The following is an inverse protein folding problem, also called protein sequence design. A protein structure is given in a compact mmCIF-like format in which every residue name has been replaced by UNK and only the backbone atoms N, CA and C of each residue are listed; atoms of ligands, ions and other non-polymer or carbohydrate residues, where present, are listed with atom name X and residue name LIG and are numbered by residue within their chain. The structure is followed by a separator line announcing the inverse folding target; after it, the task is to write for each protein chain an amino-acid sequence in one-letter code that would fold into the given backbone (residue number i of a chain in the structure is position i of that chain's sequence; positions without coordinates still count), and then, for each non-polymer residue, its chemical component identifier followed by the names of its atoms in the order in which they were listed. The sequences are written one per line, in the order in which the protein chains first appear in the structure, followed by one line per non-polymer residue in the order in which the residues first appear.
data_IF_291467089752
#
_entry.id   IF_291467089752
#
_cell.length_a   1.000
_cell.length_b   1.000
_cell.length_c   1.000
_cell.angle_alpha   90.00
_cell.angle_beta   90.00
_cell.angle_gamma   90.00
#
_symmetry.space_group_name_H-M   'P 1'
#
loop_
_entity.id
_entity.type
_entity.pdbx_description
1 polymer ?
#
# COMPACT_ATOMS: atom_id res chain seq x y z
N UNK A 1 -15.18 -25.16 7.69
CA UNK A 1 -15.29 -23.29 7.21
C UNK A 1 -14.11 -22.81 8.44
N UNK A 2 -12.87 -21.95 8.59
CA UNK A 2 -12.71 -21.61 10.31
C UNK A 2 -12.83 -20.22 9.68
N UNK A 3 -13.53 -19.27 10.77
CA UNK A 3 -14.21 -17.97 11.15
C UNK A 3 -13.11 -16.76 11.22
N UNK A 4 -13.69 -15.61 10.78
CA UNK A 4 -12.60 -14.42 11.04
C UNK A 4 -13.09 -14.16 12.32
N UNK A 5 -12.14 -13.73 13.73
CA UNK A 5 -12.48 -12.94 14.68
C UNK A 5 -14.04 -12.28 14.76
N UNK A 6 -13.80 -11.02 13.58
CA UNK A 6 -14.77 -10.20 13.84
C UNK A 6 -16.12 -10.96 13.42
N UNK A 7 -15.86 -11.70 12.52
CA UNK A 7 -17.66 -12.29 11.50
C UNK A 7 -17.96 -13.00 13.15
N UNK A 8 -17.30 -14.05 13.85
CA UNK A 8 -17.70 -14.96 14.91
C UNK A 8 -18.06 -13.76 16.51
N UNK A 9 -17.62 -12.47 16.28
CA UNK A 9 -18.23 -12.10 17.17
C UNK A 9 -19.23 -11.37 16.37
N UNK A 10 -19.67 -10.38 15.57
CA UNK A 10 -20.89 -9.25 15.24
C UNK A 10 -21.64 -10.47 14.89
N UNK A 11 -21.72 -11.55 14.04
CA UNK A 11 -23.11 -12.03 13.28
C UNK A 11 -23.20 -13.67 14.70
N UNK A 12 -22.18 -13.82 15.35
CA UNK A 12 -22.40 -15.26 16.47
C UNK A 12 -21.92 -15.08 17.55
N UNK A 13 -22.27 -13.69 18.16
CA UNK A 13 -22.13 -13.29 19.50
C UNK A 13 -21.37 -13.31 20.41
N UNK A 14 -19.89 -14.15 19.63
CA UNK A 14 -19.02 -14.47 20.71
C UNK A 14 -18.96 -16.15 20.62
N UNK A 15 -20.02 -16.51 20.71
CA UNK A 15 -20.39 -18.04 21.07
C UNK A 15 -19.38 -18.50 21.45
N UNK A 16 -18.31 -19.88 22.65
CA UNK A 16 -17.48 -20.18 22.42
C UNK A 16 -17.94 -21.74 21.95
N UNK A 17 -19.44 -21.94 21.72
CA UNK A 17 -19.80 -23.67 21.77
C UNK A 17 -19.78 -23.23 19.79
N UNK A 18 -19.33 -22.67 19.21
CA UNK A 18 -19.54 -22.03 17.49
C UNK A 18 -18.92 -23.30 16.98
N UNK A 19 -17.83 -23.68 17.37
CA UNK A 19 -16.59 -24.96 16.80
C UNK A 19 -17.64 -26.30 16.76
N UNK A 20 -17.85 -27.21 15.56
CA UNK A 20 -18.34 -28.22 15.42
C UNK A 20 -19.98 -28.00 15.52
N UNK A 21 -20.26 -26.58 15.02
CA UNK A 21 -21.47 -26.22 14.61
C UNK A 21 -21.73 -26.04 13.14
N UNK A 22 -22.60 -26.35 12.13
CA UNK A 22 -22.67 -26.11 10.88
C UNK A 22 -23.56 -24.75 10.81
N UNK A 23 -22.95 -23.99 9.68
CA UNK A 23 -23.62 -22.56 9.54
C UNK A 23 -23.75 -22.92 7.59
N UNK A 24 -24.30 -21.78 6.94
CA UNK A 24 -24.83 -21.93 5.58
C UNK A 24 -24.65 -20.41 5.03
N UNK A 25 -22.92 -21.46 4.76
CA UNK A 25 -22.03 -20.43 3.59
C UNK A 25 -22.26 -20.83 1.80
N UNK A 26 -22.47 -19.91 1.27
CA UNK A 26 -22.78 -19.56 0.13
C UNK A 26 -23.74 -20.97 -0.64
N UNK A 27 -24.77 -20.76 0.20
CA UNK A 27 -26.64 -22.08 0.09
C UNK A 27 -25.58 -22.77 0.74
N UNK A 28 -24.18 -23.81 1.04
CA UNK A 28 -23.95 -25.09 1.72
C UNK A 28 -23.80 -25.06 3.23
N UNK A 29 -24.19 -26.08 3.46
CA UNK A 29 -24.02 -26.01 4.85
C UNK A 29 -22.33 -26.43 5.11
N UNK A 30 -21.92 -25.88 6.03
CA UNK A 30 -20.51 -25.95 6.43
C UNK A 30 -20.39 -26.10 7.76
N UNK A 31 -19.50 -27.10 8.38
CA UNK A 31 -19.03 -27.10 9.69
C UNK A 31 -18.47 -26.15 10.10
N UNK A 32 -17.87 -24.99 11.32
CA UNK A 32 -16.80 -24.72 11.62
C UNK A 32 -15.79 -25.33 12.06
N UNK A 33 -14.90 -25.34 11.95
CA UNK A 33 -13.63 -26.17 12.48
C UNK A 33 -12.68 -25.35 13.33
N UNK A 34 -12.82 -24.36 13.76
CA UNK A 34 -12.55 -23.31 14.19
C UNK A 34 -12.47 -21.49 14.13
N UNK A 35 -12.05 -20.95 14.78
CA UNK A 35 -12.04 -19.73 14.64
C UNK A 35 -11.07 -18.69 14.76
N UNK A 36 -10.42 -18.04 13.95
CA UNK A 36 -9.04 -17.65 14.08
C UNK A 36 -9.16 -16.37 15.01
N UNK A 37 -7.34 -16.00 15.78
CA UNK A 37 -7.52 -14.88 16.86
C UNK A 37 -7.89 -13.92 16.39
N UNK A 38 -8.13 -12.68 17.56
CA UNK A 38 -8.06 -11.35 17.01
C UNK A 38 -6.66 -10.85 16.59
N UNK A 39 -7.34 -9.86 15.19
CA UNK A 39 -6.20 -9.29 14.53
C UNK A 39 -5.29 -10.19 13.44
N UNK A 40 -5.52 -11.56 13.36
CA UNK A 40 -5.50 -11.99 11.73
C UNK A 40 -6.11 -11.61 11.24
N UNK A 41 -5.87 -11.14 9.80
CA UNK A 41 -6.23 -10.89 8.87
C UNK A 41 -5.36 -11.03 7.38
N UNK A 42 -6.12 -12.14 7.02
CA UNK A 42 -5.33 -12.18 5.40
C UNK A 42 -6.59 -12.66 4.51
N UNK A 43 -5.87 -12.55 3.25
CA UNK A 43 -4.80 -11.58 2.69
C UNK A 43 -5.05 -10.16 3.17
N UNK A 44 -6.44 -9.74 3.67
CA UNK A 44 -6.56 -8.20 4.02
C UNK A 44 -7.91 -8.69 5.31
N UNK A 45 -8.51 -7.21 5.69
CA UNK A 45 -9.14 -7.51 6.92
C UNK A 45 -10.78 -7.62 6.64
N UNK A 46 -10.71 -7.72 5.52
CA UNK A 46 -12.67 -7.83 4.69
C UNK A 46 -12.97 -9.53 4.48
N UNK A 47 -12.39 -9.94 4.81
CA UNK A 47 -12.20 -11.51 5.19
C UNK A 47 -12.69 -11.98 5.94
N UNK A 48 -13.84 -12.64 5.88
CA UNK A 48 -14.63 -12.86 7.28
C UNK A 48 -15.22 -14.42 7.55
N UNK A 49 -14.11 -15.10 6.36
CA UNK A 49 -14.05 -16.35 6.42
C UNK A 49 -13.11 -17.48 5.62
N UNK A 50 -12.62 -18.27 5.72
CA UNK A 50 -11.36 -19.02 4.77
C UNK A 50 -12.48 -20.62 4.63
N UNK A 51 -12.19 -21.46 3.45
CA UNK A 51 -13.09 -22.41 3.69
C UNK A 51 -11.70 -23.27 2.92
N UNK A 52 -11.96 -24.69 2.53
CA UNK A 52 -10.76 -25.69 1.91
C UNK A 52 -10.95 -25.54 0.09
N UNK A 53 -9.97 -24.63 -0.63
CA UNK A 53 -9.94 -25.25 -1.66
C UNK A 53 -9.97 -26.18 -2.36
N UNK A 54 -11.41 -27.06 -2.73
CA UNK A 54 -10.87 -28.17 -3.77
C UNK A 54 -10.55 -27.82 -4.80
N UNK A 55 -9.96 -28.87 -5.41
CA UNK A 55 -9.62 -29.03 -7.10
C UNK A 55 -10.67 -30.13 -7.56
N UNK A 56 -11.63 -29.95 -8.38
CA UNK A 56 -12.64 -31.20 -8.78
C UNK A 56 -11.81 -31.80 -9.82
N UNK A 57 -11.34 -32.81 -9.72
CA UNK A 57 -10.36 -33.84 -10.03
C UNK A 57 -11.18 -34.16 -11.45
N UNK A 58 -12.25 -34.33 -11.33
CA UNK A 58 -13.22 -34.41 -12.72
C UNK A 58 -13.54 -33.31 -13.53
N UNK A 59 -13.20 -32.09 -13.09
CA UNK A 59 -13.03 -30.95 -14.12
C UNK A 59 -11.96 -30.04 -13.90
N UNK A 60 -11.05 -30.55 -14.02
CA UNK A 60 -9.77 -29.93 -14.05
C UNK A 60 -10.05 -28.80 -15.07
N UNK A 61 -9.45 -27.60 -13.66
CA UNK A 61 -9.08 -26.45 -14.34
C UNK A 61 -7.75 -26.51 -15.65
N UNK A 62 -8.51 -25.85 -17.11
CA UNK A 62 -7.28 -25.95 -17.98
C UNK A 62 -5.69 -25.16 -17.93
N UNK A 63 -4.80 -25.91 -18.23
CA UNK A 63 -3.63 -25.74 -17.78
C UNK A 63 -2.79 -24.06 -18.00
N UNK A 64 -4.12 -23.47 -19.29
CA UNK A 64 -3.58 -22.02 -19.24
C UNK A 64 -4.44 -21.01 -18.24
N UNK A 65 -5.10 -21.51 -17.11
CA UNK A 65 -5.40 -20.72 -16.40
C UNK A 65 -4.97 -20.52 -14.85
N UNK A 66 -4.45 -19.20 -14.57
CA UNK A 66 -3.51 -18.41 -13.73
C UNK A 66 -4.77 -17.34 -12.66
N UNK A 67 -5.50 -18.04 -12.23
CA UNK A 67 -5.97 -17.47 -11.11
C UNK A 67 -5.63 -17.81 -9.72
N UNK A 68 -5.15 -18.74 -9.22
CA UNK A 68 -4.68 -19.15 -8.19
C UNK A 68 -3.42 -18.27 -7.44
N UNK A 69 -3.23 -17.92 -6.38
CA UNK A 69 -2.22 -17.15 -5.76
C UNK A 69 -1.57 -18.22 -4.56
N UNK A 70 -0.72 -19.27 -4.70
CA UNK A 70 -0.07 -19.73 -3.78
C UNK A 70 1.24 -19.20 -3.06
N UNK A 71 0.61 -19.64 -1.67
CA UNK A 71 1.57 -19.03 -1.09
C UNK A 71 2.53 -20.28 0.19
N UNK A 72 3.75 -20.50 0.15
CA UNK A 72 4.53 -21.38 1.00
C UNK A 72 5.12 -21.05 1.75
N UNK A 73 5.64 -22.21 2.97
CA UNK A 73 6.86 -21.65 3.75
C UNK A 73 7.90 -22.49 3.47
N UNK A 74 9.01 -21.26 3.21
CA UNK A 74 10.73 -22.03 3.33
C UNK A 74 10.56 -22.92 4.70
N UNK A 75 11.65 -24.72 3.96
CA UNK A 75 12.08 -24.83 5.07
C UNK A 75 13.12 -24.44 5.93
N UNK A 76 13.11 -24.43 7.32
CA UNK A 76 14.70 -23.99 8.04
C UNK A 76 15.69 -23.91 7.68
N UNK A 77 16.55 -22.78 7.02
CA UNK A 77 17.74 -22.68 6.98
C UNK A 77 18.19 -22.59 4.94
N UNK A 78 16.31 -22.99 4.28
CA UNK A 78 16.41 -22.48 2.86
C UNK A 78 16.40 -21.35 2.78
N UNK A 79 17.15 -20.55 1.62
CA UNK A 79 17.25 -19.25 1.72
C UNK A 79 15.91 -18.96 0.39
N UNK A 80 15.64 -17.81 -0.10
CA UNK A 80 14.80 -17.32 -0.81
C UNK A 80 15.51 -17.79 -2.69
N UNK A 81 16.56 -17.56 -2.43
CA UNK A 81 17.30 -17.65 -3.76
C UNK A 81 17.36 -19.21 -4.20
N UNK A 82 17.55 -19.81 -3.06
CA UNK A 82 17.72 -21.63 -3.39
C UNK A 82 16.20 -22.38 -3.94
N UNK A 83 15.04 -21.53 -3.30
CA UNK A 83 13.94 -22.03 -3.12
C UNK A 83 13.06 -21.34 -5.26
N UNK A 84 14.47 -20.20 -5.67
CA UNK A 84 13.93 -19.51 -6.57
C UNK A 84 14.81 -20.30 -7.90
N UNK A 85 15.54 -20.84 -7.73
CA UNK A 85 16.30 -21.20 -8.35
C UNK A 85 15.26 -23.08 -8.70
N UNK A 86 15.04 -23.24 -7.56
CA UNK A 86 14.07 -24.74 -7.50
C UNK A 86 13.18 -24.35 -8.13
N UNK A 87 12.18 -23.49 -7.71
CA UNK A 87 10.73 -23.21 -8.64
C UNK A 87 11.44 -23.30 -10.19
N UNK A 88 12.26 -22.28 -10.54
CA UNK A 88 13.20 -21.90 -11.86
C UNK A 88 12.91 -23.43 -12.70
N UNK A 89 13.89 -24.28 -12.03
CA UNK A 89 14.01 -25.68 -12.30
C UNK A 89 12.65 -26.70 -13.03
N UNK A 90 11.78 -26.34 -12.00
CA UNK A 90 10.58 -27.37 -11.97
C UNK A 90 9.91 -26.51 -13.17
N UNK A 91 9.91 -25.26 -13.65
CA UNK A 91 9.55 -24.27 -14.22
C UNK A 91 9.85 -24.63 -15.50
N UNK A 92 11.17 -24.95 -15.68
CA UNK A 92 11.80 -25.28 -16.77
C UNK A 92 11.36 -26.47 -17.73
N UNK A 93 10.73 -27.66 -16.85
CA UNK A 93 10.62 -28.77 -16.99
C UNK A 93 9.16 -28.69 -17.68
N UNK A 94 8.34 -28.06 -17.16
CA UNK A 94 6.96 -27.05 -17.26
C UNK A 94 6.82 -26.55 -19.21
N UNK A 95 8.28 -26.13 -18.81
CA UNK A 95 7.94 -25.55 -20.60
C UNK A 95 8.07 -26.58 -21.52
N UNK A 96 8.60 -27.65 -20.83
CA UNK A 96 8.97 -28.69 -22.23
C UNK A 96 7.96 -29.36 -22.53
N UNK A 97 7.15 -29.68 -21.40
CA UNK A 97 5.96 -30.28 -21.44
C UNK A 97 4.92 -30.16 -21.84
N UNK A 98 4.70 -28.43 -21.52
CA UNK A 98 3.67 -27.87 -21.75
C UNK A 98 3.85 -26.33 -22.33
N UNK A 99 3.01 -26.39 -23.64
CA UNK A 99 3.21 -25.52 -24.60
C UNK A 99 2.91 -24.00 -24.11
N UNK A 100 2.26 -24.15 -23.18
CA UNK A 100 1.35 -22.74 -22.74
C UNK A 100 1.96 -22.28 -21.43
N UNK A 101 2.86 -22.96 -20.86
CA UNK A 101 3.82 -22.53 -19.63
C UNK A 101 5.02 -21.17 -20.24
N UNK A 102 5.05 -20.90 -21.14
CA UNK A 102 6.15 -20.42 -21.55
C UNK A 102 5.82 -18.64 -21.03
N UNK A 103 5.00 -18.32 -21.00
CA UNK A 103 5.08 -16.54 -21.03
C UNK A 103 4.61 -16.31 -19.12
N UNK A 104 4.08 -17.55 -18.30
CA UNK A 104 4.17 -17.50 -16.73
C UNK A 104 5.25 -18.01 -16.34
N UNK A 105 6.06 -16.96 -15.86
CA UNK A 105 7.17 -17.09 -14.75
C UNK A 105 6.66 -17.40 -13.59
N UNK A 106 7.24 -17.78 -12.23
CA UNK A 106 6.93 -18.46 -10.84
C UNK A 106 7.50 -16.99 -9.92
N UNK A 107 7.67 -16.16 -9.77
CA UNK A 107 7.94 -14.99 -9.28
C UNK A 107 7.74 -15.06 -7.98
N UNK A 108 8.84 -15.40 -6.96
CA UNK A 108 8.88 -15.96 -5.29
C UNK A 108 9.34 -14.05 -5.18
N UNK A 109 8.35 -13.55 -4.32
CA UNK A 109 8.50 -12.58 -3.74
C UNK A 109 8.15 -13.05 -2.20
N UNK A 110 9.09 -12.35 -1.12
CA UNK A 110 8.22 -12.69 0.80
C UNK A 110 7.19 -12.38 0.90
N UNK A 111 6.52 -13.07 1.86
CA UNK A 111 4.93 -12.61 1.90
C UNK A 111 5.22 -11.01 2.68
N UNK A 112 6.20 -10.74 2.99
CA UNK A 112 6.17 -9.49 3.82
C UNK A 112 6.00 -8.12 2.51
N UNK A 113 6.39 -8.37 1.32
CA UNK A 113 7.34 -7.66 0.31
C UNK A 113 5.33 -7.63 -0.59
N UNK A 114 4.88 -8.50 -0.23
CA UNK A 114 3.27 -8.10 -0.74
C UNK A 114 2.31 -7.73 0.11
N UNK A 115 2.57 -8.45 0.99
CA UNK A 115 1.19 -7.98 2.16
C UNK A 115 1.70 -6.35 2.70
N UNK A 116 3.10 -5.31 2.82
CA UNK A 116 3.44 -4.37 2.84
C UNK A 116 4.25 -3.73 1.51
N UNK A 117 3.35 -3.72 0.48
CA UNK A 117 3.88 -3.59 -0.66
C UNK A 117 4.84 -2.55 -0.47
N UNK A 118 5.90 -2.49 -1.63
CA UNK A 118 6.94 -2.10 -1.69
C UNK A 118 7.26 -0.66 -1.41
N UNK A 119 6.14 0.05 -2.17
CA UNK A 119 6.26 1.57 -2.18
C UNK A 119 5.38 2.26 -1.14
N UNK A 120 4.98 1.57 -0.11
CA UNK A 120 3.99 1.76 1.14
C UNK A 120 5.40 1.82 2.24
N UNK A 121 6.22 0.95 2.15
CA UNK A 121 7.46 0.79 2.66
C UNK A 121 8.22 2.02 2.49
N UNK A 122 8.41 2.22 1.11
CA UNK A 122 8.92 3.51 0.28
C UNK A 122 8.96 4.66 1.30
N UNK A 123 7.54 4.97 1.09
CA UNK A 123 6.83 5.97 1.84
C UNK A 123 6.83 6.39 3.36
N UNK A 124 7.23 5.23 4.06
CA UNK A 124 6.99 5.40 4.98
C UNK A 124 8.48 5.83 5.83
N UNK A 125 9.18 5.17 5.03
CA UNK A 125 10.72 6.06 5.01
C UNK A 125 10.67 6.93 4.61
N UNK A 126 10.69 7.70 3.70
CA UNK A 126 10.60 8.98 3.12
C UNK A 126 9.60 9.91 4.21
N UNK A 127 8.77 9.70 4.93
CA UNK A 127 8.46 10.19 6.26
C UNK A 127 8.95 10.12 7.11
N UNK A 128 9.77 8.87 7.69
CA UNK A 128 10.42 9.09 8.92
C UNK A 128 11.87 9.82 8.22
N UNK A 129 12.55 9.59 6.77
CA UNK A 129 13.49 10.93 6.82
C UNK A 129 12.84 12.38 7.20
N UNK A 130 12.04 12.98 6.72
CA UNK A 130 11.05 13.96 6.87
C UNK A 130 11.06 14.59 8.26
N UNK A 131 10.49 13.52 9.18
CA UNK A 131 10.06 14.07 10.51
C UNK A 131 11.62 13.90 11.03
N UNK A 132 12.82 12.80 10.89
CA UNK A 132 14.31 13.35 11.26
C UNK A 132 14.66 14.57 10.97
N UNK A 133 14.43 15.18 10.03
CA UNK A 133 14.88 16.62 9.87
C UNK A 133 13.89 17.58 10.38
N UNK A 134 12.73 17.42 10.28
CA UNK A 134 11.98 18.20 10.85
C UNK A 134 12.50 18.49 12.89
N UNK A 135 12.88 17.06 13.78
CA UNK A 135 13.51 16.60 14.18
C UNK A 135 14.51 17.68 15.07
N UNK A 136 15.39 17.42 13.54
CA UNK A 136 16.89 18.45 13.60
C UNK A 136 16.25 20.05 13.73
N UNK A 137 16.10 20.27 12.82
CA UNK A 137 15.29 21.76 12.92
C UNK A 137 14.98 21.97 14.47
N UNK A 138 14.23 21.44 14.97
CA UNK A 138 13.79 21.84 16.46
C UNK A 138 14.87 21.87 17.15
N UNK A 139 15.64 20.40 17.42
CA UNK A 139 16.87 20.64 18.12
C UNK A 139 18.05 21.72 18.07
N UNK A 140 18.04 22.07 16.39
CA UNK A 140 19.39 23.74 15.96
C UNK A 140 18.51 24.51 17.19
N UNK A 141 16.93 25.02 17.22
CA UNK A 141 16.30 25.55 17.90
C UNK A 141 16.37 25.77 19.23
N UNK A 142 16.23 24.94 19.74
CA UNK A 142 16.70 24.46 21.21
C UNK A 142 17.97 24.56 21.45
N UNK A 143 19.02 24.16 20.62
CA UNK A 143 20.31 24.56 21.13
C UNK A 143 20.53 26.35 20.90
N UNK A 144 20.20 27.36 20.21
CA UNK A 144 20.05 28.07 20.06
C UNK A 144 19.59 29.17 21.66
N UNK A 145 18.47 28.38 21.57
CA UNK A 145 17.82 28.69 22.99
C UNK A 145 18.71 28.93 24.31
N UNK A 146 18.97 27.42 24.50
CA UNK A 146 20.35 27.56 25.39
C UNK A 146 21.66 27.20 25.20
N UNK A 147 22.02 28.35 24.23
CA UNK A 147 23.21 29.17 23.81
C UNK A 147 23.21 30.78 24.40
N UNK A 148 21.86 30.76 24.00
CA UNK A 148 21.27 32.30 24.56
C UNK A 148 21.29 32.50 25.71
N UNK A 149 20.35 31.47 26.57
CA UNK A 149 19.88 31.70 28.16
C UNK A 149 21.63 30.82 28.36
N UNK A 150 23.01 30.53 28.25
CA UNK A 150 24.11 30.47 28.50
C UNK A 150 25.10 31.60 28.77
N UNK A 151 24.77 32.57 28.02
CA UNK A 151 25.37 33.83 27.59
C UNK A 151 24.56 34.71 29.10
N UNK A 152 23.64 34.72 29.38
CA UNK A 152 23.19 35.59 29.98
C UNK A 152 23.21 35.14 31.64
N UNK A 153 23.36 34.15 31.70
CA UNK A 153 23.89 33.18 32.97
C UNK A 153 25.38 33.29 33.12
N UNK A 154 26.34 33.36 32.23
CA UNK A 154 28.06 33.45 32.54
C UNK A 154 28.41 34.33 33.21
N UNK A 155 27.55 35.60 34.11
CA UNK A 155 28.29 36.37 34.76
C UNK A 155 28.05 35.42 36.56
N UNK A 156 26.84 34.48 36.13
CA UNK A 156 26.42 33.92 37.57
C UNK A 156 27.27 32.63 37.91
N UNK A 157 28.03 31.65 36.37
CA UNK A 157 28.15 31.07 36.55
C UNK A 157 30.00 30.88 36.99
N UNK A 158 30.57 32.33 36.58
CA UNK A 158 31.73 32.98 36.79
C UNK A 158 31.37 33.36 38.20
N UNK A 159 30.90 33.79 38.89
CA UNK A 159 30.86 34.36 40.49
C UNK A 159 30.60 32.99 41.20
N UNK A 160 29.73 31.85 40.93
CA UNK A 160 29.66 30.30 41.67
C UNK A 160 31.34 29.69 41.59
N UNK A 161 32.00 30.00 40.46
CA UNK A 161 33.23 29.29 39.99
C UNK A 161 33.94 30.07 41.01
N UNK A 162 34.19 31.56 41.28
CA UNK A 162 35.29 32.34 42.62
C UNK A 162 34.57 31.67 43.70
N UNK A 163 33.72 31.72 43.94
CA UNK A 163 32.84 31.11 45.13
C UNK A 163 33.87 29.38 45.45
N UNK A 164 34.16 28.85 44.74
CA UNK A 164 34.56 27.52 44.66
C UNK A 164 33.59 26.10 43.99
N UNK A 165 32.57 26.53 43.68
CA UNK A 165 31.58 25.44 43.08
C UNK A 165 32.60 25.13 41.52
N UNK A 166 32.52 23.48 42.12
CA UNK A 166 32.98 22.57 41.31
C UNK A 166 32.29 22.07 40.10
N UNK A 167 33.57 22.10 38.70
CA UNK A 167 32.40 22.16 37.54
C UNK A 167 30.84 21.24 37.72
N UNK A 168 31.35 19.95 38.12
CA UNK A 168 30.49 19.01 37.95
C UNK A 168 28.94 19.34 38.42
N UNK A 169 28.65 20.32 39.16
CA UNK A 169 27.57 20.89 40.22
C UNK A 169 26.98 21.78 38.83
N UNK A 170 27.71 22.68 38.40
CA UNK A 170 27.49 23.54 37.19
C UNK A 170 26.76 22.14 36.28
N UNK A 171 27.27 21.30 35.72
CA UNK A 171 26.95 20.46 34.65
C UNK A 171 25.74 19.91 35.04
N UNK A 172 25.25 19.43 36.12
CA UNK A 172 24.33 18.49 36.64
C UNK A 172 23.17 19.29 36.47
N UNK A 173 23.11 20.59 37.10
CA UNK A 173 21.74 21.48 36.54
C UNK A 173 21.76 21.71 36.13
N UNK A 174 22.52 22.42 34.72
CA UNK A 174 21.82 22.01 32.98
C UNK A 174 21.47 20.75 32.43
N UNK A 175 22.24 19.86 33.09
CA UNK A 175 21.19 18.64 32.63
C UNK A 175 20.12 18.43 33.08
N UNK A 176 20.01 18.69 34.12
CA UNK A 176 19.00 18.25 34.79
C UNK A 176 17.83 19.49 34.31
N UNK A 177 17.50 21.09 34.21
CA UNK A 177 17.10 21.85 33.21
C UNK A 177 16.73 21.31 32.06
N UNK A 178 17.65 20.68 31.50
CA UNK A 178 17.38 20.02 30.21
C UNK A 178 16.25 19.02 29.94
N UNK A 179 16.74 18.08 30.93
CA UNK A 179 16.12 16.79 30.96
C UNK A 179 14.33 16.82 31.14
N UNK A 180 14.16 17.66 32.04
CA UNK A 180 13.00 18.07 32.74
C UNK A 180 12.11 18.84 32.20
N UNK A 181 12.97 19.94 30.88
CA UNK A 181 12.10 20.05 29.77
C UNK A 181 12.01 19.06 28.45
N UNK A 182 12.92 18.05 28.54
CA UNK A 182 13.09 17.37 27.56
C UNK A 182 11.98 16.29 27.66
N UNK A 183 12.10 15.77 28.66
CA UNK A 183 10.91 14.73 29.54
C UNK A 183 9.66 15.12 29.38
N UNK A 184 8.99 16.72 29.55
CA UNK A 184 7.71 16.83 29.45
C UNK A 184 7.34 17.52 28.38
N UNK A 185 8.38 17.66 27.31
CA UNK A 185 7.94 18.11 25.86
C UNK A 185 7.64 16.59 25.26
N UNK A 186 8.02 15.41 25.73
CA UNK A 186 8.48 13.93 25.41
C UNK A 186 6.93 13.15 25.64
N UNK A 187 6.98 13.65 27.10
CA UNK A 187 5.64 12.74 27.38
C UNK A 187 4.13 13.67 26.75
N UNK A 188 4.25 15.26 26.28
CA UNK A 188 3.18 15.91 25.78
C UNK A 188 3.09 15.08 24.35
N UNK A 189 4.86 14.79 23.72
CA UNK A 189 4.34 14.56 22.48
C UNK A 189 3.79 13.31 22.40
N UNK A 190 4.63 12.18 23.06
CA UNK A 190 3.62 11.02 23.50
C UNK A 190 2.06 10.43 23.56
N UNK A 191 1.37 11.68 24.52
CA UNK A 191 0.53 11.78 24.75
C UNK A 191 -0.25 12.27 23.97
N UNK A 192 0.07 13.57 22.64
CA UNK A 192 -0.53 13.81 21.43
C UNK A 192 -0.50 13.10 20.38
N UNK A 193 0.53 11.71 20.50
CA UNK A 193 0.60 11.12 19.91
C UNK A 193 -0.20 9.90 19.25
N UNK A 194 -0.99 9.35 20.86
CA UNK A 194 -2.01 8.78 20.77
C UNK A 194 -3.55 9.68 21.06
N UNK A 195 -3.33 10.59 20.45
CA UNK A 195 -5.22 11.11 20.36
C UNK A 195 -5.02 11.50 18.93
N UNK A 196 -3.86 12.04 17.75
CA UNK A 196 -3.47 12.10 16.71
C UNK A 196 -3.84 10.89 16.09
N UNK A 197 -3.06 9.60 16.21
CA UNK A 197 -3.11 8.24 15.74
C UNK A 197 -4.57 8.04 15.95
N UNK A 198 -5.38 7.65 17.13
CA UNK A 198 -6.70 7.56 16.80
C UNK A 198 -7.57 8.75 15.92
N UNK A 199 -7.06 10.11 16.13
CA UNK A 199 -8.28 10.96 15.19
C UNK A 199 -7.87 10.50 13.46
N UNK A 200 -6.71 10.29 12.80
CA UNK A 200 -6.34 9.99 11.71
C UNK A 200 -7.11 8.68 11.60
N UNK A 201 -7.21 7.39 12.50
CA UNK A 201 -7.79 6.09 12.17
C UNK A 201 -9.33 6.59 12.46
N UNK A 202 -10.14 8.00 12.54
CA UNK A 202 -11.54 7.78 12.61
C UNK A 202 -12.11 8.24 11.11
N UNK A 203 -10.96 9.41 10.75
CA UNK A 203 -11.44 9.91 9.67
C UNK A 203 -11.06 8.76 8.21
N UNK A 204 -10.57 7.91 8.44
CA UNK A 204 -10.60 7.37 7.10
C UNK A 204 -10.31 5.86 7.40
N UNK A 205 -11.11 4.99 8.15
CA UNK A 205 -11.29 3.47 8.28
C UNK A 205 -10.52 2.77 7.35
N UNK A 206 -10.18 2.73 5.96
CA UNK A 206 -9.68 1.80 5.19
C UNK A 206 -8.71 1.94 3.63
N UNK A 207 -7.78 3.41 4.29
CA UNK A 207 -7.43 3.62 3.75
C UNK A 207 -5.84 3.28 3.97
N UNK A 208 -5.44 2.42 4.73
CA UNK A 208 -3.96 1.59 5.37
C UNK A 208 -4.34 -0.16 5.53
N UNK A 209 -3.76 -0.91 4.79
CA UNK A 209 -3.18 -2.30 5.16
C UNK A 209 -2.91 -2.42 6.64
N UNK A 210 -3.60 -3.21 7.12
CA UNK A 210 -3.18 -4.16 8.96
C UNK A 210 -3.46 -2.34 9.74
N UNK A 211 -4.59 -1.71 9.79
CA UNK A 211 -4.88 -0.86 10.84
C UNK A 211 -5.12 -1.07 12.46
N UNK A 212 -5.44 -2.85 12.66
CA UNK A 212 -5.36 -2.83 13.68
C UNK A 212 -3.72 -2.88 14.57
N UNK A 213 -2.98 -3.18 13.83
CA UNK A 213 -1.27 -3.21 14.11
C UNK A 213 -0.72 -1.44 14.10
N UNK A 214 -1.51 -0.37 14.32
CA UNK A 214 -1.33 0.93 14.09
C UNK A 214 -1.23 1.27 15.55
N UNK A 215 -0.44 1.31 16.55
CA UNK A 215 -0.32 1.41 17.99
C UNK A 215 0.93 2.06 18.21
N UNK A 216 1.14 2.91 19.84
CA UNK A 216 1.97 3.70 20.26
C UNK A 216 2.71 2.13 20.42
N UNK A 217 3.06 1.50 20.39
CA UNK A 217 4.07 0.38 20.72
C UNK A 217 5.25 0.40 22.04
N UNK A 218 5.82 -0.47 22.49
CA UNK A 218 7.19 -0.13 23.12
C UNK A 218 8.15 -0.03 22.86
N UNK A 219 8.56 -0.25 21.52
CA UNK A 219 9.27 -0.07 20.78
C UNK A 219 9.58 0.99 20.29
N UNK A 220 8.45 2.01 20.08
CA UNK A 220 8.20 3.35 19.68
C UNK A 220 8.19 4.04 20.90
N UNK A 221 7.91 3.70 21.78
CA UNK A 221 8.04 4.37 23.13
C UNK A 221 9.63 5.03 23.75
N UNK A 222 10.19 3.16 23.33
CA UNK A 222 11.75 3.57 23.66
C UNK A 222 12.94 4.05 22.38
N UNK A 223 12.20 4.05 21.71
CA UNK A 223 13.31 5.10 20.19
C UNK A 223 12.68 6.31 20.89
N UNK A 224 11.23 7.00 21.06
CA UNK A 224 10.94 8.14 21.62
C UNK A 224 11.75 8.89 22.85
N UNK A 225 11.92 8.13 23.44
CA UNK A 225 12.94 8.28 24.90
C UNK A 225 14.30 8.33 24.76
N UNK A 226 14.85 7.64 23.77
CA UNK A 226 15.94 7.30 23.60
C UNK A 226 16.54 8.51 22.73
N UNK A 227 15.58 9.36 21.78
CA UNK A 227 15.75 10.28 20.95
C UNK A 227 15.51 11.57 22.43
N UNK A 228 14.61 11.70 22.95
CA UNK A 228 13.91 12.58 24.06
C UNK A 228 15.60 12.71 25.17
N UNK A 229 16.22 11.67 25.48
CA UNK A 229 17.01 11.97 26.43
C UNK A 229 19.01 12.02 25.33
N UNK A 230 18.75 11.79 23.77
CA UNK A 230 19.50 12.00 23.32
C UNK A 230 19.99 13.41 22.84
N UNK A 231 18.80 13.79 22.80
CA UNK A 231 18.64 15.35 22.68
C UNK A 231 18.97 16.13 24.14
N UNK A 232 18.30 16.07 24.84
CA UNK A 232 18.94 16.57 26.33
C UNK A 232 19.75 16.58 26.80
N UNK A 233 20.78 15.65 26.75
CA UNK A 233 22.06 15.38 26.59
C UNK A 233 22.69 15.87 25.87
N UNK A 234 22.68 16.11 24.08
CA UNK A 234 23.22 16.85 23.49
C UNK A 234 23.44 18.41 23.77
N UNK A 235 22.35 19.05 23.83
CA UNK A 235 22.15 20.56 23.92
C UNK A 235 22.16 21.23 25.84
N UNK A 236 22.18 19.87 26.71
CA UNK A 236 22.30 20.53 28.13
C UNK A 236 23.93 20.69 28.24
N UNK A 237 24.70 19.84 27.41
CA UNK A 237 25.93 19.20 27.96
C UNK A 237 26.89 20.27 27.27
N UNK A 238 27.24 20.59 25.68
CA UNK A 238 27.59 21.66 25.04
C UNK A 238 27.72 22.98 25.66
N UNK A 239 26.45 23.54 26.14
CA UNK A 239 26.82 24.66 26.99
C UNK A 239 27.19 24.54 28.03
N UNK A 240 27.62 23.78 28.88
CA UNK A 240 27.98 23.30 30.20
C UNK A 240 29.66 23.48 30.38
N UNK A 241 29.88 22.61 29.38
CA UNK A 241 31.20 22.23 28.80
C UNK A 241 32.06 23.53 28.54
N UNK A 242 31.28 24.49 27.71
CA UNK A 242 31.81 25.43 26.58
C UNK A 242 32.05 26.74 27.71
N UNK A 243 30.45 26.91 28.87
CA UNK A 243 31.14 27.92 30.09
C UNK A 243 31.69 27.69 31.01
N UNK A 244 31.83 26.12 31.38
CA UNK A 244 32.99 25.97 32.52
C UNK A 244 34.57 25.77 31.54
N UNK A 245 34.88 25.82 30.29
CA UNK A 245 36.18 26.08 30.04
C UNK A 245 36.74 27.52 29.87
N UNK A 246 35.69 28.76 29.24
CA UNK A 246 36.51 30.21 29.62
C UNK A 246 36.04 30.75 30.89
N UNK A 247 35.58 30.25 31.63
CA UNK A 247 35.63 30.94 32.85
C UNK A 247 37.29 30.49 33.98
N UNK A 248 38.29 29.42 33.46
CA UNK A 248 39.38 30.12 33.55
C UNK A 248 40.47 30.36 33.11
N UNK A 249 40.35 31.37 32.28
CA UNK A 249 41.05 31.89 30.79
C UNK A 249 41.91 33.57 32.15
N UNK A 250 42.40 33.21 32.20
CA UNK A 250 43.09 34.41 33.37
C UNK A 250 42.70 35.84 32.07
N UNK A 251 42.41 36.79 32.87
CA UNK A 251 42.05 38.00 32.03
C UNK A 251 40.77 38.82 32.17
N UNK A 252 39.80 37.76 32.63
CA UNK A 252 38.49 38.52 32.21
C UNK A 252 37.88 39.54 33.20
N UNK A 253 38.91 40.36 34.03
CA UNK A 253 38.51 41.27 34.89
C UNK A 253 38.51 43.05 34.43
N UNK A 254 38.84 42.98 32.97
CA UNK A 254 38.80 44.43 32.88
C UNK A 254 38.02 44.71 31.54
N UNK A 255 37.75 43.54 30.62
CA UNK A 255 36.68 43.43 29.95
C UNK A 255 35.30 44.29 30.12
N UNK A 256 35.39 45.26 30.12
CA UNK A 256 33.94 46.24 30.39
C UNK A 256 33.62 46.73 28.49
N UNK A 257 32.80 45.91 28.40
CA UNK A 257 32.07 45.93 27.14
C UNK A 257 32.39 44.88 26.04
N UNK A 258 32.96 44.20 26.06
CA UNK A 258 33.29 42.65 25.37
C UNK A 258 32.26 42.11 24.99
N UNK A 259 30.98 42.49 24.06
CA UNK A 259 30.01 41.82 23.71
C UNK A 259 30.31 40.24 22.97
N UNK A 260 30.76 39.04 23.33
CA UNK A 260 30.44 37.78 22.60
C UNK A 260 32.02 37.78 22.33
N UNK A 261 32.93 37.26 22.12
CA UNK A 261 34.37 37.04 21.42
C UNK A 261 33.83 36.34 20.10
N UNK A 262 34.95 35.97 19.37
CA UNK A 262 34.34 36.31 17.90
C UNK A 262 34.25 34.29 17.58
N UNK A 263 34.41 33.58 18.31
CA UNK A 263 33.83 32.30 18.45
C UNK A 263 32.65 32.23 18.50
N UNK A 264 31.54 32.70 19.15
CA UNK A 264 30.41 32.96 19.51
C UNK A 264 29.53 33.11 18.30
N UNK A 265 29.51 34.07 17.73
CA UNK A 265 29.03 34.90 16.49
C UNK A 265 29.36 33.65 15.15
N UNK A 266 30.43 32.69 15.50
CA UNK A 266 30.24 31.64 14.22
C UNK A 266 29.48 30.83 14.53
N UNK A 267 29.53 30.03 15.54
CA UNK A 267 29.02 29.03 15.63
C UNK A 267 27.55 29.69 15.82
N UNK A 268 26.78 30.50 16.42
CA UNK A 268 25.69 30.41 16.29
C UNK A 268 25.04 30.67 14.65
N UNK A 269 26.11 31.91 13.34
CA UNK A 269 25.87 32.08 12.50
C UNK A 269 25.62 30.50 11.34
N UNK A 270 26.73 29.46 12.04
CA UNK A 270 26.05 28.30 11.46
C UNK A 270 25.05 27.52 11.92
N UNK A 271 24.82 27.82 13.21
CA UNK A 271 23.54 27.00 13.68
C UNK A 271 22.45 27.61 12.91
N UNK A 272 22.43 28.84 12.49
CA UNK A 272 20.95 29.50 11.98
C UNK A 272 21.43 28.86 10.49
N UNK A 273 22.44 29.27 9.64
CA UNK A 273 22.52 29.18 7.98
C UNK A 273 22.42 27.10 7.97
N UNK A 274 22.13 26.45 8.99
CA UNK A 274 22.05 25.20 8.62
C UNK A 274 20.57 24.84 9.11
N UNK A 275 19.56 25.56 10.18
CA UNK A 275 18.47 25.20 10.37
C UNK A 275 17.56 26.09 8.97
N UNK A 276 18.25 27.47 8.31
CA UNK A 276 17.88 28.06 7.30
C UNK A 276 17.78 26.45 6.10
N UNK A 277 19.05 26.40 6.04
CA UNK A 277 19.22 25.44 4.77
C UNK A 277 17.70 24.21 4.91
N UNK A 278 18.25 23.43 6.27
CA UNK A 278 17.24 22.36 6.52
C UNK A 278 15.84 22.18 6.18
N UNK A 279 15.39 23.96 6.92
CA UNK A 279 14.04 24.27 6.76
C UNK A 279 13.83 24.29 5.00
N UNK A 280 14.59 24.59 4.57
CA UNK A 280 14.57 24.88 3.23
C UNK A 280 14.16 23.69 2.26
N UNK A 281 14.77 22.53 2.62
CA UNK A 281 15.36 21.27 2.38
C UNK A 281 13.66 20.65 2.60
N UNK A 282 12.87 20.96 4.04
CA UNK A 282 11.53 20.06 4.44
C UNK A 282 10.96 21.22 3.36
N UNK A 283 10.64 22.09 3.39
CA UNK A 283 9.93 22.63 2.72
C UNK A 283 9.85 22.73 1.09
N UNK A 284 11.30 22.20 0.27
CA UNK A 284 10.99 21.92 -1.06
C UNK A 284 10.70 20.50 -1.12
N UNK A 285 11.01 19.75 -0.09
CA UNK A 285 10.64 18.39 -0.30
C UNK A 285 8.78 17.75 0.73
N UNK A 286 8.23 18.79 0.79
CA UNK A 286 6.97 18.58 1.30
C UNK A 286 6.09 19.14 0.60
N UNK A 287 6.40 20.34 -0.81
CA UNK A 287 6.49 20.67 -1.75
C UNK A 287 6.22 19.87 -2.78
N UNK A 288 7.17 19.31 -3.09
CA UNK A 288 7.74 17.97 -3.94
C UNK A 288 6.40 16.89 -3.54
N UNK A 289 6.04 16.62 -2.44
CA UNK A 289 5.11 15.82 -2.01
C UNK A 289 3.81 15.97 -2.50
N UNK A 290 3.29 17.21 -1.95
CA UNK A 290 2.07 18.17 -2.37
C UNK A 290 1.93 17.82 -3.73
N UNK A 291 2.93 18.45 -4.92
CA UNK A 291 2.98 18.04 -6.08
C UNK A 291 2.87 16.82 -7.08
N UNK A 292 3.76 15.94 -6.11
CA UNK A 292 3.43 14.33 -6.61
C UNK A 292 2.25 13.78 -6.26
N UNK A 293 1.21 14.19 -4.97
CA UNK A 293 0.10 13.97 -4.62
C UNK A 293 -0.82 14.73 -5.70
N UNK A 294 -0.65 15.75 -6.03
CA UNK A 294 -1.66 16.56 -6.99
C UNK A 294 -1.49 15.73 -8.30
N UNK A 295 -0.63 15.99 -8.50
CA UNK A 295 -0.55 14.35 -10.49
C UNK A 295 -0.61 13.53 -9.77
N UNK A 296 -0.50 12.82 -9.24
CA UNK A 296 -1.10 10.92 -8.84
C UNK A 296 -2.24 11.52 -8.37
N UNK A 297 -3.49 12.19 -8.42
CA UNK A 297 -4.59 12.57 -8.51
C UNK A 297 -5.14 12.98 -9.51
N UNK A 298 -4.10 13.56 -10.37
CA UNK A 298 -4.61 14.77 -11.29
C UNK A 298 -4.51 13.14 -12.74
N UNK A 299 -3.90 12.04 -12.24
CA UNK A 299 -3.28 10.85 -13.36
C UNK A 299 -5.05 10.48 -13.83
N UNK A 300 -5.37 10.33 -15.39
CA UNK A 300 -6.41 10.50 -16.12
C UNK A 300 -6.53 8.54 -15.50
N UNK A 301 -7.16 7.71 -14.80
CA UNK A 301 -7.17 6.59 -14.72
C UNK A 301 -8.09 6.04 -16.04
N UNK A 302 -8.60 7.13 -16.72
CA UNK A 302 -8.93 5.91 -18.00
C UNK A 302 -10.64 5.84 -17.53
N UNK A 303 -10.91 5.68 -16.28
CA UNK A 303 -12.58 5.97 -16.03
C UNK A 303 -13.03 6.75 -15.44
N UNK A 304 -14.10 7.21 -14.97
CA UNK A 304 -15.06 8.12 -14.81
C UNK A 304 -15.89 7.60 -12.96
N UNK A 305 -15.25 7.44 -11.88
CA UNK A 305 -16.14 7.17 -10.77
C UNK A 305 -17.35 7.64 -10.37
N UNK A 306 -17.23 9.34 -10.71
CA UNK A 306 -18.57 9.86 -10.31
C UNK A 306 -19.62 9.09 -10.97
N UNK A 307 -20.00 9.17 -9.43
CA UNK A 307 -21.87 8.88 -9.91
C UNK A 307 -22.21 7.54 -10.33
N UNK A 308 -20.76 6.60 -9.87
CA UNK A 308 -21.00 5.11 -10.40
C UNK A 308 -20.85 4.24 -9.01
N UNK A 309 -22.00 3.04 -9.01
CA UNK A 309 -22.54 2.22 -7.35
C UNK A 309 -22.28 0.93 -7.82
N UNK A 310 -21.27 0.74 -7.28
CA UNK A 310 -20.87 -1.02 -7.53
C UNK A 310 -20.98 -1.81 -6.52
N UNK A 311 -21.11 -2.89 -7.27
CA UNK A 311 -21.32 -3.93 -5.61
C UNK A 311 -21.36 -5.40 -6.53
N UNK A 312 -20.81 -6.50 -5.39
CA UNK A 312 -20.58 -7.70 -6.09
C UNK A 312 -21.74 -8.63 -5.73
N UNK A 313 -22.58 -9.18 -6.77
CA UNK A 313 -23.59 -10.30 -6.98
C UNK A 313 -22.83 -11.91 -7.27
N UNK A 314 -22.57 -12.38 -6.49
CA UNK A 314 -22.52 -13.90 -6.54
C UNK A 314 -23.80 -14.88 -6.35
N UNK A 315 -23.59 -16.04 -7.52
CA UNK A 315 -25.16 -16.95 -7.25
C UNK A 315 -24.19 -18.17 -6.46
N UNK A 316 -25.14 -18.47 -5.62
CA UNK A 316 -24.26 -19.69 -4.78
C UNK A 316 -24.39 -20.87 -5.28
N UNK A 317 -22.99 -21.48 -5.50
CA UNK A 317 -22.21 -22.80 -5.73
C UNK A 317 -23.42 -23.78 -5.94
N UNK A 318 -24.08 -24.13 -4.63
CA UNK A 318 -24.96 -24.67 -3.83
C UNK A 318 -25.95 -25.29 -5.16
N UNK A 319 -26.55 -23.85 -5.64
CA UNK A 319 -27.31 -24.36 -7.00
C UNK A 319 -27.33 -24.69 -8.09
N UNK A 320 -26.22 -24.31 -8.52
CA UNK A 320 -25.31 -24.85 -9.52
C UNK A 320 -26.62 -24.45 -10.98
N UNK A 321 -26.85 -23.03 -11.17
CA UNK A 321 -27.83 -22.79 -12.06
C UNK A 321 -27.08 -22.79 -13.00
N UNK A 322 -27.97 -23.24 -14.23
CA UNK A 322 -27.33 -23.32 -15.74
C UNK A 322 -27.28 -22.42 -16.32
N UNK A 323 -25.85 -21.75 -17.10
CA UNK A 323 -25.95 -20.63 -17.74
C UNK A 323 -26.71 -19.97 -18.17
N UNK A 324 -28.00 -20.88 -18.66
CA UNK A 324 -29.43 -19.73 -19.05
C UNK A 324 -30.19 -19.21 -17.93
N UNK A 325 -30.29 -20.08 -16.85
CA UNK A 325 -30.68 -19.08 -15.17
C UNK A 325 -30.32 -18.13 -14.86
N UNK A 326 -28.65 -18.09 -14.93
CA UNK A 326 -27.59 -17.23 -14.94
C UNK A 326 -27.83 -16.18 -15.75
N UNK A 327 -28.09 -16.24 -16.84
CA UNK A 327 -28.24 -14.86 -17.45
C UNK A 327 -29.65 -14.43 -17.74
N UNK A 328 -30.91 -15.14 -17.11
CA UNK A 328 -32.32 -14.48 -16.89
C UNK A 328 -31.96 -13.80 -15.49
N UNK A 329 -31.50 -14.46 -14.76
CA UNK A 329 -31.37 -13.49 -13.58
C UNK A 329 -30.61 -12.14 -13.66
N UNK A 330 -29.74 -12.69 -14.31
CA UNK A 330 -29.17 -10.76 -14.66
C UNK A 330 -29.41 -9.94 -15.22
N UNK A 331 -30.33 -10.45 -16.20
CA UNK A 331 -30.67 -9.77 -17.14
C UNK A 331 -32.47 -8.88 -16.18
N UNK A 332 -33.06 -9.78 -15.83
CA UNK A 332 -34.46 -9.38 -14.81
C UNK A 332 -33.60 -8.54 -13.70
N UNK A 333 -32.56 -8.48 -12.96
CA UNK A 333 -31.52 -7.83 -11.93
C UNK A 333 -31.17 -6.06 -12.77
N UNK A 334 -30.71 -6.22 -13.94
CA UNK A 334 -30.16 -5.18 -14.15
C UNK A 334 -32.08 -4.54 -14.91
N UNK A 335 -32.66 -4.82 -15.37
CA UNK A 335 -33.91 -4.12 -15.84
C UNK A 335 -34.54 -3.56 -14.76
N UNK A 336 -34.84 -4.03 -13.31
CA UNK A 336 -35.15 -3.66 -12.16
C UNK A 336 -34.19 -2.48 -11.68
N UNK A 337 -32.70 -2.72 -12.02
CA UNK A 337 -32.44 -1.53 -11.16
C UNK A 337 -32.09 0.09 -12.12
N UNK A 338 -32.42 0.02 -13.94
CA UNK A 338 -32.96 0.51 -14.08
C UNK A 338 -34.31 1.39 -14.13
N UNK A 339 -34.72 0.31 -13.41
CA UNK A 339 -36.24 1.05 -13.11
C UNK A 339 -36.33 2.08 -12.07
N UNK A 340 -35.23 2.24 -11.23
CA UNK A 340 -35.23 3.01 -10.04
C UNK A 340 -35.08 4.18 -10.26
N UNK A 341 -35.48 5.18 -9.36
CA UNK A 341 -35.44 6.54 -9.66
C UNK A 341 -33.81 6.95 -9.01
N UNK A 342 -33.21 7.76 -10.39
CA UNK A 342 -32.06 8.17 -10.64
C UNK A 342 -30.88 7.22 -11.16
N UNK A 343 -31.19 6.10 -11.35
CA UNK A 343 -30.57 5.21 -12.31
C UNK A 343 -30.65 5.44 -13.73
N UNK A 344 -29.10 5.85 -14.25
CA UNK A 344 -29.28 6.33 -15.84
C UNK A 344 -28.68 4.77 -16.41
N UNK A 345 -28.19 4.23 -16.45
CA UNK A 345 -27.78 3.12 -16.74
C UNK A 345 -27.14 1.85 -15.80
N UNK A 346 -28.07 0.10 -16.03
CA UNK A 346 -27.31 -0.48 -15.31
C UNK A 346 -26.39 -1.68 -16.04
N UNK A 347 -25.03 -2.23 -15.70
CA UNK A 347 -24.75 -3.22 -16.50
C UNK A 347 -23.58 -4.18 -15.25
N UNK A 348 -23.50 -5.33 -15.41
CA UNK A 348 -22.42 -5.57 -14.97
C UNK A 348 -21.30 -6.20 -15.59
N UNK A 349 -20.20 -6.76 -14.82
CA UNK A 349 -19.12 -6.84 -15.55
C UNK A 349 -18.45 -8.21 -14.39
N UNK A 350 -17.67 -9.04 -14.98
CA UNK A 350 -16.46 -9.55 -13.81
C UNK A 350 -15.86 -9.39 -13.20
N UNK A 351 -15.37 -8.03 -13.45
CA UNK A 351 -14.02 -7.60 -12.54
C UNK A 351 -14.65 -5.71 -12.95
N UNK A 352 -14.31 -4.95 -11.72
CA UNK A 352 -14.25 -3.29 -11.81
C UNK A 352 -12.73 -2.86 -12.02
N UNK A 353 -12.39 -2.41 -12.83
CA UNK A 353 -10.36 -1.42 -13.05
C UNK A 353 -10.35 -1.12 -11.55
N UNK A 354 -9.42 -0.96 -11.24
CA UNK A 354 -8.17 -0.92 -10.34
C UNK A 354 -8.72 -1.53 -8.95
N UNK A 355 -9.60 -2.64 -8.93
CA UNK A 355 -9.45 -3.24 -7.43
C UNK A 355 -8.46 -4.49 -7.50
N UNK A 356 -7.77 -4.45 -8.42
CA UNK A 356 -6.19 -4.98 -7.74
C UNK A 356 -6.60 -6.49 -8.88
N UNK A 357 -7.71 -6.78 -9.19
CA UNK A 357 -8.07 -8.42 -9.54
C UNK A 357 -7.28 -8.54 -11.20
N UNK A 358 -6.19 -9.43 -11.73
CA UNK A 358 -5.54 -9.80 -12.37
C UNK A 358 -5.66 -11.19 -12.86
N UNK A 359 -6.84 -11.25 -13.46
CA UNK A 359 -6.81 -12.41 -14.59
C UNK A 359 -6.47 -12.49 -16.00
N UNK A 360 -5.02 -12.31 -15.84
CA UNK A 360 -4.33 -12.74 -16.97
C UNK A 360 -4.10 -14.05 -17.51
N UNK A 361 -4.83 -13.79 -18.99
CA UNK A 361 -4.94 -15.14 -19.47
C UNK A 361 -4.11 -14.78 -21.05
N UNK A 362 -3.69 -16.44 -21.51
CA UNK A 362 -2.71 -16.16 -22.92
C UNK A 362 -4.07 -16.27 -23.55
N UNK A 363 -3.61 -15.55 -25.01
CA UNK A 363 -4.51 -15.82 -26.22
C UNK A 363 -3.63 -15.86 -27.00
N UNK A 364 -4.81 -16.47 -28.19
CA UNK A 364 -3.79 -16.29 -29.89
C UNK A 364 -4.70 -15.39 -30.53
N UNK A 365 -4.26 -15.11 -32.03
CA UNK A 365 -4.09 -13.92 -32.98
C UNK A 365 -4.24 -14.88 -34.00
N UNK A 366 -5.43 -15.03 -34.80
CA UNK A 366 -5.74 -15.71 -35.94
C UNK A 366 -5.09 -15.17 -37.01
N UNK A 367 -3.81 -16.57 -37.72
CA UNK A 367 -3.31 -16.33 -38.83
C UNK A 367 -1.91 -15.65 -38.90
N UNK A 368 -1.33 -15.38 -37.50
CA UNK A 368 -0.43 -15.06 -36.61
C UNK A 368 0.17 -16.13 -36.57
N UNK A 369 1.51 -16.16 -37.30
CA UNK A 369 2.58 -17.28 -37.21
C UNK A 369 2.72 -17.83 -36.00
N UNK A 370 2.90 -19.61 -35.63
CA UNK A 370 2.46 -20.08 -34.51
C UNK A 370 4.33 -19.32 -33.62
N UNK A 371 4.44 -18.89 -32.48
CA UNK A 371 5.76 -18.22 -31.86
C UNK A 371 6.91 -18.88 -31.31
N UNK A 372 7.93 -18.72 -32.18
CA UNK A 372 9.20 -19.13 -31.72
C UNK A 372 9.76 -19.07 -31.31
N UNK A 373 10.27 -20.72 -30.63
CA UNK A 373 11.38 -20.87 -29.28
C UNK A 373 12.03 -19.95 -28.77
N UNK A 374 11.43 -19.26 -27.57
CA UNK A 374 11.91 -18.16 -26.40
C UNK A 374 11.16 -16.69 -26.66
N UNK A 375 10.12 -16.84 -27.68
CA UNK A 375 9.27 -15.69 -27.44
C UNK A 375 8.24 -15.36 -26.89
N UNK A 376 7.57 -14.50 -25.84
CA UNK A 376 6.92 -15.06 -25.09
C UNK A 376 5.36 -15.03 -25.37
N UNK A 377 4.26 -15.66 -24.99
CA UNK A 377 2.53 -15.88 -25.39
C UNK A 377 2.09 -14.74 -25.18
N UNK A 378 1.45 -14.84 -25.84
CA UNK A 378 0.21 -13.06 -26.08
C UNK A 378 -0.31 -13.22 -24.96
N UNK A 379 -0.42 -12.37 -24.00
CA UNK A 379 -0.92 -12.54 -22.18
C UNK A 379 -1.67 -11.13 -22.31
N UNK A 380 -2.96 -11.17 -21.87
CA UNK A 380 -4.12 -10.13 -21.74
C UNK A 380 -5.04 -10.06 -20.78
N UNK A 381 -5.01 -9.06 -19.74
CA UNK A 381 -6.03 -9.16 -18.92
C UNK A 381 -7.78 -9.66 -19.63
N UNK A 382 -8.43 -10.46 -18.76
CA UNK A 382 -9.60 -10.69 -19.82
C UNK A 382 -10.59 -10.66 -18.87
N UNK A 383 -11.90 -10.09 -19.49
CA UNK A 383 -12.82 -9.51 -18.85
C UNK A 383 -14.18 -10.15 -19.68
N UNK A 384 -15.35 -10.91 -19.21
CA UNK A 384 -16.33 -10.71 -19.90
C UNK A 384 -17.37 -9.17 -18.95
N UNK A 385 -18.04 -8.57 -19.73
CA UNK A 385 -18.68 -7.66 -19.75
C UNK A 385 -20.19 -7.39 -20.35
N UNK A 386 -20.86 -7.13 -19.76
CA UNK A 386 -22.21 -6.60 -20.32
C UNK A 386 -22.34 -5.59 -21.25
N UNK A 387 -23.34 -4.67 -22.30
CA UNK A 387 -23.57 -3.69 -22.80
C UNK A 387 -23.54 -2.84 -21.73
N UNK A 388 -23.50 -1.70 -22.33
CA UNK A 388 -23.30 -0.26 -21.64
C UNK A 388 -22.19 -0.49 -20.04
N UNK A 389 -21.08 -1.61 -20.20
CA UNK A 389 -20.32 -1.74 -18.85
C UNK A 389 -18.85 0.09 -19.48
N UNK A 390 -19.06 0.07 -20.44
CA UNK A 390 -17.63 1.32 -20.98
C UNK A 390 -18.13 2.61 -20.29
N UNK A 391 -19.79 2.45 -21.24
CA UNK A 391 -20.49 3.92 -20.97
C UNK A 391 -20.97 4.34 -19.24
N UNK A 392 -20.80 3.15 -18.64
CA UNK A 392 -21.30 2.95 -17.36
C UNK A 392 -19.81 3.87 -16.82
N UNK A 393 -19.07 3.09 -16.93
CA UNK A 393 -17.27 3.78 -16.43
C UNK A 393 -16.54 4.70 -17.68
N UNK A 394 -17.67 5.56 -17.79
CA UNK A 394 -16.91 6.92 -18.67
C UNK A 394 -15.62 6.18 -19.62
N UNK A 395 -15.44 4.88 -20.36
CA UNK A 395 -14.60 4.47 -20.95
C UNK A 395 -14.61 5.17 -22.20
N UNK A 396 -13.96 5.53 -22.92
CA UNK A 396 -14.38 5.98 -24.71
C UNK A 396 -13.97 4.95 -25.28
N UNK A 397 -15.20 4.50 -26.29
CA UNK A 397 -15.15 4.00 -27.42
C UNK A 397 -13.66 4.94 -28.64
N UNK A 398 -12.86 4.28 -28.84
CA UNK A 398 -11.93 5.28 -29.77
C UNK A 398 -12.67 5.04 -31.36
N UNK A 399 -12.75 3.24 -31.75
CA UNK A 399 -12.98 2.78 -32.84
C UNK A 399 -14.08 1.52 -32.84
N UNK A 400 -14.80 1.36 -33.88
CA UNK A 400 -15.39 -0.02 -34.25
C UNK A 400 -16.89 0.58 -33.41
N UNK A 401 -17.11 -0.36 -32.45
CA UNK A 401 -18.58 -0.34 -31.64
C UNK A 401 -17.93 -1.47 -30.53
N UNK A 402 -19.05 -1.20 -29.35
CA UNK A 402 -18.99 -1.38 -28.45
C UNK A 402 -19.90 -2.78 -28.43
N UNK A 403 -20.43 -3.55 -27.14
CA UNK A 403 -21.11 -4.66 -27.54
C UNK A 403 -22.55 -4.13 -27.53
N UNK A 404 -23.24 -5.32 -28.09
CA UNK A 404 -24.36 -5.04 -27.80
C UNK A 404 -26.10 -6.33 -27.49
N UNK A 405 -26.82 -6.05 -27.76
CA UNK A 405 -27.75 -7.13 -26.88
C UNK A 405 -27.92 -8.20 -28.22
N UNK A 406 -27.47 -7.95 -29.06
CA UNK A 406 -27.30 -9.11 -30.38
C UNK A 406 -26.27 -9.59 -30.51
N UNK A 407 -24.71 -9.26 -29.49
CA UNK A 407 -23.50 -10.33 -29.36
C UNK A 407 -23.82 -11.33 -28.36
N UNK A 408 -25.06 -11.53 -27.90
CA UNK A 408 -25.43 -12.69 -26.67
C UNK A 408 -25.24 -13.90 -27.51
N UNK A 409 -25.26 -14.88 -26.67
CA UNK A 409 -25.30 -16.45 -27.22
C UNK A 409 -25.39 -17.11 -27.78
N UNK A 410 -26.59 -16.38 -28.67
CA UNK A 410 -26.76 -16.59 -30.14
C UNK A 410 -26.06 -15.97 -31.46
N UNK A 411 -25.51 -14.84 -30.96
CA UNK A 411 -25.02 -14.49 -31.95
C UNK A 411 -23.58 -14.62 -32.05
N UNK A 412 -23.06 -14.09 -33.39
CA UNK A 412 -21.25 -14.18 -33.13
C UNK A 412 -20.38 -13.92 -32.17
N UNK A 413 -19.03 -14.50 -31.60
CA UNK A 413 -18.70 -14.47 -30.77
C UNK A 413 -17.46 -12.92 -31.32
N UNK A 414 -17.62 -12.32 -30.04
CA UNK A 414 -17.19 -11.02 -30.63
C UNK A 414 -16.40 -10.40 -29.24
N UNK A 415 -15.35 -9.29 -29.52
CA UNK A 415 -14.05 -9.11 -28.63
C UNK A 415 -13.90 -7.19 -28.58
N UNK A 416 -13.72 -6.90 -27.66
CA UNK A 416 -13.17 -5.48 -27.77
C UNK A 416 -11.79 -5.42 -27.05
N UNK A 417 -11.12 -4.68 -27.65
CA UNK A 417 -9.94 -4.01 -27.50
C UNK A 417 -9.69 -3.13 -26.78
N UNK A 418 -8.10 -2.87 -25.79
CA UNK A 418 -8.07 -1.21 -25.68
C UNK A 418 -6.80 -0.61 -26.51
N UNK A 419 -6.61 0.67 -26.79
CA UNK A 419 -5.56 1.52 -27.13
C UNK A 419 -4.18 0.56 -26.89
N UNK A 420 -3.80 -0.09 -25.96
CA UNK A 420 -2.67 -0.87 -25.87
C UNK A 420 -2.48 -2.08 -26.23
N UNK A 421 -3.53 -3.07 -26.03
CA UNK A 421 -3.43 -4.26 -26.38
C UNK A 421 -2.76 -4.04 -28.27
N UNK A 422 -4.01 -3.12 -28.55
CA UNK A 422 -3.45 -2.76 -30.34
C UNK A 422 -2.04 -2.38 -30.29
N UNK A 423 -1.80 -1.40 -29.67
CA UNK A 423 -0.06 -0.99 -29.92
C UNK A 423 1.00 -1.96 -29.54
N UNK A 424 0.93 -2.84 -29.21
CA UNK A 424 1.85 -3.98 -28.89
C UNK A 424 1.55 -5.14 -29.26
N UNK A 425 0.34 -5.86 -29.79
CA UNK A 425 0.34 -7.10 -30.76
C UNK A 425 -0.57 -6.68 -32.09
N UNK A 426 -0.96 -5.41 -32.93
CA UNK A 426 -1.55 -4.92 -33.90
C UNK A 426 -0.58 -3.68 -34.54
N UNK A 427 1.04 -3.37 -34.08
CA UNK A 427 1.85 -2.57 -34.68
C UNK A 427 1.77 -1.99 -36.05
N UNK A 428 1.39 -2.97 -36.95
CA UNK A 428 1.45 -2.76 -38.31
C UNK A 428 0.08 -2.98 -38.58
N UNK A 429 -1.23 -3.10 -38.27
CA UNK A 429 -2.27 -3.60 -39.00
C UNK A 429 -3.51 -3.05 -37.91
N UNK A 430 -4.75 -3.23 -38.10
CA UNK A 430 -6.23 -2.78 -37.99
C UNK A 430 -6.72 -4.10 -37.18
N UNK A 431 -6.59 -4.04 -36.05
CA UNK A 431 -7.28 -5.40 -35.00
C UNK A 431 -8.75 -5.13 -35.75
N UNK A 432 -9.66 -4.30 -35.48
CA UNK A 432 -11.12 -4.20 -35.98
C UNK A 432 -10.87 -5.64 -37.15
N UNK A 433 -12.03 -6.36 -37.08
CA UNK A 433 -12.01 -7.54 -37.85
C UNK A 433 -11.22 -8.81 -37.92
N UNK A 434 -10.53 -8.80 -37.10
CA UNK A 434 -9.44 -9.71 -36.82
C UNK A 434 -9.85 -10.62 -35.59
N UNK A 435 -9.21 -11.97 -35.62
CA UNK A 435 -10.06 -12.69 -34.48
C UNK A 435 -8.89 -13.23 -33.84
N UNK A 436 -9.43 -12.73 -32.29
CA UNK A 436 -8.71 -13.43 -31.27
C UNK A 436 -9.04 -14.89 -30.54
N UNK A 437 -8.78 -14.91 -29.61
CA UNK A 437 -9.31 -16.19 -28.98
C UNK A 437 -8.18 -17.43 -27.99
N UNK A 438 -8.59 -18.46 -27.65
CA UNK A 438 -8.46 -19.13 -26.73
C UNK A 438 -8.04 -20.71 -27.67
N UNK A 439 -7.48 -21.03 -28.52
CA UNK A 439 -7.44 -22.19 -29.17
C UNK A 439 -7.27 -23.51 -28.79
N UNK A 440 -6.50 -23.52 -27.34
CA UNK A 440 -6.18 -24.68 -26.00
C UNK A 440 -7.69 -24.77 -25.35
N UNK A 441 -8.75 -23.93 -25.54
CA UNK A 441 -10.15 -23.80 -24.40
C UNK A 441 -10.99 -24.91 -25.07
N UNK A 442 -11.22 -24.23 -26.53
CA UNK A 442 -11.99 -25.43 -28.20
C UNK A 442 -11.42 -24.22 -28.99
N UNK A 443 -11.90 -25.25 -30.13
CA UNK A 443 -11.95 -24.13 -31.54
C UNK A 443 -12.89 -23.41 -31.61
N UNK A 444 -13.75 -23.70 -31.03
CA UNK A 444 -15.08 -22.08 -31.11
C UNK A 444 -14.45 -21.22 -30.77
N UNK A 445 -13.47 -20.99 -29.87
CA UNK A 445 -13.43 -19.89 -29.41
C UNK A 445 -12.37 -18.54 -29.82
N UNK A 446 -12.84 -18.58 -31.08
CA UNK A 446 -12.64 -17.42 -32.23
C UNK A 446 -13.41 -16.07 -32.19
N UNK A 447 -13.34 -14.95 -31.13
CA UNK A 447 -13.86 -13.77 -31.18
C UNK A 447 -13.38 -12.66 -32.32
N UNK A 448 -14.57 -12.17 -32.65
CA UNK A 448 -13.64 -11.45 -33.72
C UNK A 448 -13.74 -10.04 -33.54
N UNK A 449 -12.87 -9.10 -33.49
CA UNK A 449 -12.48 -7.71 -32.53
C UNK A 449 -13.73 -6.88 -33.44
N UNK A 450 -14.59 -6.09 -32.72
CA UNK A 450 -15.13 -5.25 -33.48
C UNK A 450 -15.00 -3.91 -32.86
N UNK A 451 -14.40 -3.61 -32.16
CA UNK A 451 -14.02 -2.16 -31.46
C UNK A 451 -13.06 -2.14 -30.77
N UNK A 452 -12.13 -0.76 -30.51
CA UNK A 452 -11.22 -0.52 -29.41
C UNK A 452 -11.76 0.58 -28.63
N UNK A 453 -11.39 0.15 -27.50
CA UNK A 453 -11.94 1.48 -26.36
C UNK A 453 -10.53 2.05 -25.80
N UNK A 454 -10.56 3.10 -25.06
CA UNK A 454 -9.79 4.09 -24.11
C UNK A 454 -8.95 2.80 -23.60
N UNK A 455 -7.57 3.81 -22.95
CA UNK A 455 -6.96 2.48 -21.96
C UNK A 455 -7.21 3.07 -20.84
N UNK A 456 -7.66 1.61 -19.34
CA UNK A 456 -7.93 2.46 -18.31
C UNK A 456 -7.15 1.59 -17.40
N UNK A 457 -6.18 2.21 -16.31
CA UNK A 457 -4.58 1.92 -15.80
C UNK A 457 -5.45 0.85 -14.50
#
# INVERSE_FOLDING_TARGET
VVLSHGLWVDRFGADPGIVGRTITLSGQAKEVVGVMPAGFAFPDESVEAWESFGLDEADPPGRGSHYIRGIARLEEGVTLEQARAEVESIHAGWVEEYEHNVAHFPILHRLEDDVVRADVRRALFLLLAAVGIVLLVACANVANLYLARAEKRQREVALRAALGAGQGRVVRQFLTESLVVAGAGGGLGVLSAGWITRGILAVNPDALPRMSGIEVSGPVLAFTAAVTVGTAVLFGVVPAIWAGGRARAPGVAEARGATGGPGHGRLRRILVGSEVAMSVVVLVAAGLLVRSFDVLTSVDPGIDPEGVLTFRVATPPAERPSDAEVRTFYQELLERLEGLPGVTLATAGGQVPLTGANNRNDFAIRGRAPRRQGELALNAQTMDVRPGYFEALGIPLRRGRAFTAEDGPQGPPVAVVNEELTRLYFPDGDPIGQFVGYPWVSDSTWMRVVGVVGDFH
#
